data_IF_769031614444
#
_entry.id   IF_769031614444
#
_cell.length_a   1.000
_cell.length_b   1.000
_cell.length_c   1.000
_cell.angle_alpha   90.00
_cell.angle_beta   90.00
_cell.angle_gamma   90.00
#
_symmetry.space_group_name_H-M   'P 1'
#
loop_
_entity.id
_entity.type
_entity.pdbx_description
1 polymer ?
#
# COMPACT_ATOMS: atom_id res chain seq x y z
N UNK A 1 25.11 37.43 31.76
CA UNK A 1 25.28 35.98 31.48
C UNK A 1 24.83 35.33 31.87
N UNK A 2 23.54 35.51 30.76
CA UNK A 2 22.50 34.70 31.29
C UNK A 2 22.39 32.98 31.28
N UNK A 3 21.58 32.21 33.13
CA UNK A 3 21.99 31.00 32.87
C UNK A 3 21.46 29.97 31.49
N UNK A 4 20.69 30.48 30.42
CA UNK A 4 20.23 29.72 29.55
C UNK A 4 21.65 29.69 28.70
N UNK A 5 22.48 30.55 28.46
CA UNK A 5 23.50 30.44 27.56
C UNK A 5 25.00 29.55 28.43
N UNK A 6 24.44 29.03 29.51
CA UNK A 6 25.24 28.03 30.18
C UNK A 6 24.99 26.53 30.07
N UNK A 7 23.45 26.27 30.12
CA UNK A 7 22.62 25.67 29.79
C UNK A 7 23.38 24.72 28.32
N UNK A 8 23.35 25.95 27.17
CA UNK A 8 23.38 25.66 25.41
C UNK A 8 25.12 24.54 25.21
N UNK A 9 25.96 25.24 26.53
CA UNK A 9 27.55 24.16 26.35
C UNK A 9 27.86 23.55 26.80
N UNK A 10 26.80 22.87 27.19
CA UNK A 10 27.16 21.60 27.59
C UNK A 10 26.10 20.23 27.31
N UNK A 11 26.61 20.27 25.99
CA UNK A 11 25.56 18.87 25.44
C UNK A 11 26.40 17.85 25.27
N UNK A 12 25.68 17.06 26.76
CA UNK A 12 26.20 15.58 26.99
C UNK A 12 26.33 14.81 25.79
N UNK A 13 27.72 14.23 25.53
CA UNK A 13 27.78 13.19 24.36
C UNK A 13 26.57 12.38 24.30
N UNK A 14 25.84 11.77 25.04
CA UNK A 14 24.87 10.92 25.04
C UNK A 14 23.49 11.42 24.09
N UNK A 15 23.07 12.92 24.79
CA UNK A 15 22.30 13.50 23.75
C UNK A 15 22.64 14.17 22.47
N UNK A 16 24.40 13.89 21.88
CA UNK A 16 24.45 14.44 20.58
C UNK A 16 24.20 13.18 20.10
N UNK A 17 24.17 12.05 20.30
CA UNK A 17 24.38 10.65 19.89
C UNK A 17 22.73 10.47 19.68
N UNK A 18 21.85 10.60 20.50
CA UNK A 18 20.15 10.30 20.33
C UNK A 18 19.61 11.06 19.43
N UNK A 19 20.67 12.52 19.49
CA UNK A 19 19.78 13.87 17.83
C UNK A 19 20.45 12.94 16.29
N UNK A 20 21.56 12.05 16.22
CA UNK A 20 22.00 11.47 14.98
C UNK A 20 21.18 10.19 14.69
N UNK A 21 20.65 9.71 15.90
CA UNK A 21 19.81 8.85 15.72
C UNK A 21 18.38 8.96 14.91
N UNK A 22 17.36 10.41 15.14
CA UNK A 22 16.77 10.83 15.07
C UNK A 22 16.26 11.48 13.32
N UNK A 23 15.29 10.88 12.76
CA UNK A 23 15.49 10.85 11.32
C UNK A 23 15.21 12.27 10.55
N UNK A 24 14.72 13.12 11.48
CA UNK A 24 14.04 14.56 11.81
C UNK A 24 15.45 15.75 11.53
N UNK A 25 16.35 15.21 12.90
CA UNK A 25 17.25 15.81 12.93
C UNK A 25 18.39 15.57 11.72
N UNK A 26 18.45 14.40 11.24
CA UNK A 26 19.14 13.76 9.97
C UNK A 26 18.91 14.70 8.96
N UNK A 27 17.40 14.74 8.42
CA UNK A 27 17.23 15.38 7.47
C UNK A 27 17.03 16.53 7.48
N UNK A 28 17.00 17.39 8.11
CA UNK A 28 17.31 19.16 8.51
C UNK A 28 18.95 18.88 8.78
N UNK A 29 19.68 18.24 9.40
CA UNK A 29 21.26 18.50 9.22
C UNK A 29 21.83 18.86 7.70
N UNK A 30 21.15 17.58 6.69
CA UNK A 30 21.14 17.34 5.29
C UNK A 30 20.77 18.93 4.65
N UNK A 31 19.74 19.11 5.15
CA UNK A 31 19.13 20.42 4.37
C UNK A 31 19.53 21.97 4.52
N UNK A 32 20.16 22.22 5.80
CA UNK A 32 21.05 23.15 6.19
C UNK A 32 21.99 23.68 5.99
N UNK A 33 22.73 24.73 5.62
CA UNK A 33 23.88 24.84 6.02
C UNK A 33 24.75 25.35 7.32
N UNK A 34 25.60 24.66 7.41
CA UNK A 34 26.28 24.05 8.64
C UNK A 34 26.78 25.54 9.65
N UNK A 35 26.62 26.88 9.47
CA UNK A 35 26.82 27.63 10.25
C UNK A 35 25.11 28.06 10.91
N UNK A 36 24.62 27.78 9.64
CA UNK A 36 22.69 27.60 10.21
C UNK A 36 22.30 26.93 11.28
N UNK A 37 23.03 25.41 10.93
CA UNK A 37 22.63 23.93 11.64
C UNK A 37 23.26 24.06 13.29
N UNK A 38 24.80 24.73 13.65
CA UNK A 38 25.15 24.94 14.54
C UNK A 38 24.86 26.08 15.44
N UNK A 39 23.64 27.39 15.22
CA UNK A 39 23.07 27.86 15.29
C UNK A 39 21.86 27.72 16.38
N UNK A 40 21.14 26.16 16.12
CA UNK A 40 20.03 26.07 17.02
C UNK A 40 20.35 25.54 17.74
N UNK A 41 19.71 25.75 19.03
CA UNK A 41 19.33 25.62 20.59
C UNK A 41 18.66 24.23 20.68
N UNK A 42 19.07 22.99 21.57
CA UNK A 42 18.25 21.81 21.62
C UNK A 42 16.70 22.71 22.24
N UNK A 43 15.94 23.12 22.69
CA UNK A 43 14.95 23.46 22.55
C UNK A 43 14.13 23.91 21.23
N UNK A 44 14.98 24.80 20.47
CA UNK A 44 14.19 25.15 19.31
C UNK A 44 14.20 24.04 17.99
N UNK A 45 15.31 22.31 18.26
CA UNK A 45 15.03 21.77 17.53
C UNK A 45 13.98 20.78 18.02
N UNK A 46 13.70 20.15 19.18
CA UNK A 46 12.62 19.75 20.08
C UNK A 46 11.23 20.63 19.32
N UNK A 47 11.19 22.21 19.40
CA UNK A 47 9.77 22.93 19.54
C UNK A 47 9.36 22.60 17.62
N UNK A 48 10.49 22.31 17.03
CA UNK A 48 10.69 22.29 15.44
C UNK A 48 10.33 20.64 15.27
N UNK A 49 11.01 19.37 15.85
CA UNK A 49 10.48 18.13 16.03
C UNK A 49 9.01 17.99 16.36
N UNK A 50 8.63 18.42 17.25
CA UNK A 50 7.26 18.81 17.61
C UNK A 50 6.11 19.31 16.36
N UNK A 51 6.39 20.47 15.98
CA UNK A 51 5.79 20.95 14.56
C UNK A 51 6.04 19.77 13.45
N UNK A 52 6.78 19.45 13.44
CA UNK A 52 7.06 18.39 12.00
C UNK A 52 7.08 17.09 12.72
N UNK A 53 6.44 16.63 13.50
CA UNK A 53 6.30 15.19 13.82
C UNK A 53 4.81 14.77 12.92
N UNK A 54 4.22 15.67 13.33
CA UNK A 54 2.43 15.33 13.06
C UNK A 54 3.16 14.98 11.21
N UNK A 55 4.04 15.74 10.54
CA UNK A 55 4.12 15.73 9.12
C UNK A 55 4.94 14.75 8.55
N UNK A 56 5.12 13.86 8.43
CA UNK A 56 6.09 12.29 8.26
C UNK A 56 5.67 12.86 6.52
N UNK A 57 6.61 13.56 5.73
CA UNK A 57 6.59 13.62 4.40
C UNK A 57 6.02 12.12 3.75
N UNK A 58 4.91 11.74 3.72
CA UNK A 58 4.98 10.24 2.87
C UNK A 58 6.11 10.12 2.05
N UNK A 59 7.06 9.09 2.52
CA UNK A 59 7.72 8.42 1.22
C UNK A 59 6.66 7.70 0.09
N UNK A 60 6.31 8.46 -0.93
CA UNK A 60 5.35 7.36 -2.28
C UNK A 60 6.55 6.56 -2.43
N UNK A 61 6.53 5.62 -2.69
CA UNK A 61 7.26 4.55 -3.41
C UNK A 61 7.96 4.57 -4.89
N UNK A 62 6.86 5.27 -5.37
CA UNK A 62 6.78 5.94 -6.52
C UNK A 62 6.24 6.88 -6.97
N UNK A 63 7.24 8.10 -7.51
CA UNK A 63 6.52 9.76 -7.77
C UNK A 63 7.30 9.66 -9.20
N UNK A 64 6.69 8.94 -10.33
CA UNK A 64 6.94 9.88 -11.39
C UNK A 64 6.11 11.13 -12.00
N UNK A 65 7.14 12.13 -12.14
CA UNK A 65 6.49 13.20 -13.02
C UNK A 65 7.31 13.09 -14.22
N UNK A 66 6.63 13.05 -15.73
CA UNK A 66 6.93 13.30 -16.41
C UNK A 66 6.06 14.69 -16.94
N UNK A 67 6.92 15.47 -18.01
CA UNK A 67 6.29 16.42 -18.73
C UNK A 67 6.71 15.92 -20.78
N UNK A 68 5.84 16.37 -21.34
CA UNK A 68 5.40 16.09 -22.71
C UNK A 68 4.70 17.48 -23.72
N UNK A 69 5.54 17.63 -24.48
CA UNK A 69 5.28 18.99 -25.18
C UNK A 69 4.19 17.80 -26.44
N UNK A 70 2.84 18.22 -27.09
CA UNK A 70 2.45 17.90 -27.94
C UNK A 70 1.82 19.42 -28.90
N UNK A 71 2.67 19.24 -29.65
CA UNK A 71 2.81 20.33 -30.60
C UNK A 71 2.60 22.13 -29.64
N UNK A 72 1.94 22.80 -29.51
CA UNK A 72 2.47 23.92 -29.16
C UNK A 72 2.01 23.91 -27.26
N UNK A 73 1.49 23.25 -26.78
CA UNK A 73 1.11 22.98 -25.58
C UNK A 73 1.68 21.81 -25.10
N UNK A 74 2.13 21.86 -23.78
CA UNK A 74 3.28 21.46 -22.65
C UNK A 74 2.17 20.75 -21.43
N UNK A 75 1.78 19.43 -21.54
CA UNK A 75 1.15 18.66 -20.34
C UNK A 75 2.04 17.96 -19.39
N UNK A 76 1.74 18.11 -18.33
CA UNK A 76 2.08 17.70 -17.11
C UNK A 76 1.81 16.58 -16.40
N UNK A 77 2.37 15.30 -16.04
CA UNK A 77 1.39 13.80 -15.88
C UNK A 77 2.42 13.73 -14.59
N UNK A 78 1.65 13.13 -13.52
CA UNK A 78 1.97 13.13 -12.15
C UNK A 78 1.17 11.56 -11.95
N UNK A 79 2.50 10.30 -11.47
CA UNK A 79 2.19 9.49 -11.58
C UNK A 79 2.01 8.88 -10.37
N UNK A 80 1.48 9.45 -9.10
CA UNK A 80 2.07 8.37 -7.47
C UNK A 80 1.78 7.39 -7.26
N UNK A 81 2.02 6.29 -7.07
CA UNK A 81 2.08 4.94 -6.82
C UNK A 81 2.58 4.44 -5.90
N UNK A 82 1.71 4.35 -4.42
CA UNK A 82 1.98 3.90 -3.45
C UNK A 82 1.00 2.83 -2.42
N UNK A 83 1.62 2.52 -1.16
CA UNK A 83 0.46 1.75 -0.13
C UNK A 83 0.01 2.50 0.80
N UNK A 84 -0.89 3.17 0.25
CA UNK A 84 -2.25 4.30 0.77
C UNK A 84 -2.15 3.18 2.64
N UNK A 85 -1.33 4.38 3.52
CA UNK A 85 -1.38 3.92 4.98
C UNK A 85 -2.37 4.49 5.99
N UNK A 86 -3.51 5.26 5.15
CA UNK A 86 -4.68 5.78 5.96
C UNK A 86 -5.55 4.51 6.01
N UNK A 87 -6.38 5.03 7.08
CA UNK A 87 -7.85 4.11 7.04
C UNK A 87 -8.94 4.54 5.75
N UNK A 88 -9.50 3.15 5.34
CA UNK A 88 -9.91 3.36 3.63
C UNK A 88 -11.46 3.95 4.25
N UNK A 89 -11.24 4.85 3.53
CA UNK A 89 -13.09 5.86 3.24
C UNK A 89 -13.63 4.47 3.27
N UNK A 90 -14.96 4.81 3.66
CA UNK A 90 -16.33 3.79 3.72
C UNK A 90 -16.31 3.69 2.42
N UNK A 91 -16.09 4.27 1.20
CA UNK A 91 -16.54 3.64 0.19
C UNK A 91 -15.71 2.77 -0.68
N UNK A 92 -14.34 2.75 -0.35
CA UNK A 92 -13.31 2.01 -0.38
C UNK A 92 -13.72 0.68 0.25
N UNK A 93 -13.74 0.65 1.72
CA UNK A 93 -14.12 -0.33 2.12
C UNK A 93 -15.57 -0.72 1.82
N UNK A 94 -16.75 -0.71 1.33
CA UNK A 94 -17.44 -1.17 1.04
C UNK A 94 -17.17 -2.04 -0.62
N UNK A 95 -16.60 -1.55 -1.73
CA UNK A 95 -15.62 -1.94 -2.69
C UNK A 95 -15.20 -2.81 -2.54
N UNK A 96 -13.62 -2.95 -1.35
CA UNK A 96 -13.39 -3.93 -1.20
C UNK A 96 -13.67 -5.13 -0.69
N UNK A 97 -14.76 -4.67 0.19
CA UNK A 97 -16.11 -5.99 0.53
C UNK A 97 -17.17 -6.60 -1.07
N UNK A 98 -17.41 -5.81 -1.24
CA UNK A 98 -17.96 -6.28 -2.37
C UNK A 98 -17.05 -7.12 -3.85
N UNK A 99 -15.67 -6.67 -3.92
CA UNK A 99 -14.55 -7.45 -4.68
C UNK A 99 -14.76 -9.24 -3.81
N UNK A 100 -14.09 -8.95 -2.53
CA UNK A 100 -13.98 -9.71 -2.30
C UNK A 100 -15.13 -10.67 -1.70
N UNK A 101 -16.34 -10.03 -1.95
CA UNK A 101 -17.50 -11.06 -1.85
C UNK A 101 -18.08 -11.95 -3.36
N UNK A 102 -17.63 -11.09 -4.52
CA UNK A 102 -17.72 -11.64 -5.63
C UNK A 102 -16.26 -12.24 -6.05
N UNK A 103 -15.15 -12.27 -5.40
CA UNK A 103 -13.91 -13.39 -5.69
C UNK A 103 -14.48 -14.82 -5.06
N UNK A 104 -15.16 -14.59 -3.73
CA UNK A 104 -15.62 -15.79 -3.23
C UNK A 104 -16.69 -16.63 -3.80
N UNK A 105 -17.54 -16.08 -4.25
CA UNK A 105 -18.58 -16.32 -5.02
C UNK A 105 -18.29 -16.88 -6.28
N UNK A 106 -17.80 -16.23 -6.70
CA UNK A 106 -17.04 -17.10 -8.53
C UNK A 106 -16.67 -18.10 -8.54
N UNK A 107 -15.75 -18.52 -7.05
CA UNK A 107 -14.88 -19.39 -6.86
C UNK A 107 -15.65 -21.26 -6.32
N UNK A 108 -16.88 -20.32 -5.38
CA UNK A 108 -17.77 -21.30 -5.08
C UNK A 108 -18.74 -21.63 -6.09
N UNK A 109 -19.30 -21.20 -7.26
CA UNK A 109 -19.48 -21.04 -8.49
C UNK A 109 -19.18 -22.41 -9.11
N UNK A 110 -17.84 -21.68 -9.65
CA UNK A 110 -16.67 -22.77 -10.00
C UNK A 110 -16.72 -24.12 -9.50
N UNK A 111 -16.34 -24.11 -8.11
CA UNK A 111 -16.20 -25.61 -7.41
C UNK A 111 -17.57 -26.40 -7.82
N UNK A 112 -19.08 -25.50 -7.59
CA UNK A 112 -20.00 -26.36 -7.79
C UNK A 112 -20.04 -26.46 -8.50
N UNK A 113 -19.70 -25.97 -9.85
CA UNK A 113 -19.99 -26.34 -11.48
C UNK A 113 -19.26 -27.85 -11.57
N UNK A 114 -17.82 -27.73 -11.36
CA UNK A 114 -16.93 -29.03 -11.32
C UNK A 114 -17.59 -29.82 -10.15
N UNK A 115 -18.20 -30.05 -8.99
CA UNK A 115 -18.52 -30.82 -8.59
C UNK A 115 -20.10 -31.57 -9.19
N UNK A 116 -20.83 -31.04 -9.44
CA UNK A 116 -22.15 -31.53 -10.67
C UNK A 116 -21.83 -32.16 -11.86
N UNK A 117 -20.65 -31.32 -12.10
CA UNK A 117 -19.79 -32.52 -13.81
C UNK A 117 -19.53 -34.03 -13.13
N UNK A 118 -18.44 -34.16 -12.02
CA UNK A 118 -18.12 -34.93 -11.55
C UNK A 118 -19.45 -36.06 -11.03
N UNK A 119 -20.19 -35.33 -10.46
CA UNK A 119 -20.99 -36.31 -10.08
C UNK A 119 -22.61 -37.07 -11.04
N UNK A 120 -22.36 -36.16 -12.99
CA UNK A 120 -22.91 -36.13 -13.87
C UNK A 120 -22.20 -37.28 -14.29
N UNK A 121 -20.83 -37.75 -14.46
CA UNK A 121 -19.71 -38.01 -14.93
C UNK A 121 -20.20 -39.70 -13.89
N UNK A 122 -20.43 -39.34 -12.63
CA UNK A 122 -20.27 -40.54 -11.76
C UNK A 122 -21.48 -41.47 -12.45
N UNK A 123 -22.36 -40.61 -12.27
CA UNK A 123 -24.14 -41.17 -12.75
C UNK A 123 -24.13 -41.98 -14.18
N UNK A 124 -23.37 -40.97 -14.69
CA UNK A 124 -23.36 -41.87 -16.42
C UNK A 124 -22.14 -43.31 -16.11
N UNK A 125 -21.18 -43.29 -15.60
CA UNK A 125 -19.94 -44.39 -15.27
C UNK A 125 -21.32 -45.47 -14.71
N UNK A 126 -22.14 -45.50 -14.03
CA UNK A 126 -22.73 -46.33 -13.29
C UNK A 126 -23.94 -46.98 -14.09
N UNK A 127 -24.26 -46.33 -15.32
CA UNK A 127 -25.18 -46.54 -16.37
C UNK A 127 -26.69 -46.15 -15.70
N UNK A 128 -27.11 -44.92 -14.19
CA UNK A 128 -28.21 -45.08 -13.89
C UNK A 128 -29.15 -43.94 -14.82
N UNK A 129 -30.04 -44.41 -15.41
CA UNK A 129 -30.55 -43.25 -16.46
C UNK A 129 -31.82 -42.63 -15.72
N UNK A 130 -32.28 -41.39 -15.36
CA UNK A 130 -32.37 -40.60 -14.74
C UNK A 130 -33.84 -39.66 -16.12
N UNK A 131 -33.41 -39.52 -17.11
CA UNK A 131 -34.21 -39.62 -18.19
C UNK A 131 -33.75 -40.26 -19.04
N UNK A 132 -34.94 -40.90 -19.83
CA UNK A 132 -34.40 -42.14 -20.88
C UNK A 132 -34.14 -41.74 -22.41
N UNK A 133 -34.26 -40.15 -22.72
CA UNK A 133 -34.01 -39.73 -23.81
C UNK A 133 -32.95 -38.64 -23.62
N UNK A 134 -32.60 -37.93 -22.69
CA UNK A 134 -31.58 -36.88 -22.52
C UNK A 134 -30.65 -37.16 -21.61
N UNK A 135 -29.10 -36.91 -22.31
CA UNK A 135 -27.89 -37.03 -21.60
C UNK A 135 -27.18 -35.76 -22.10
N UNK A 136 -26.48 -35.19 -21.34
CA UNK A 136 -25.44 -34.09 -21.78
C UNK A 136 -24.34 -34.31 -23.20
N UNK A 137 -24.02 -35.94 -22.92
CA UNK A 137 -23.15 -36.01 -23.93
C UNK A 137 -21.40 -35.41 -23.54
N UNK A 138 -21.16 -35.20 -22.11
CA UNK A 138 -20.06 -34.68 -21.18
C UNK A 138 -19.53 -36.18 -21.22
N UNK A 139 -20.23 -37.00 -21.06
CA UNK A 139 -19.58 -38.62 -20.97
C UNK A 139 -18.93 -39.22 -22.09
N UNK A 140 -19.46 -39.46 -22.83
CA UNK A 140 -19.09 -39.51 -24.63
C UNK A 140 -17.46 -38.65 -24.61
N UNK A 141 -17.64 -37.59 -24.26
CA UNK A 141 -17.04 -36.55 -25.02
C UNK A 141 -15.58 -37.56 -23.81
N UNK A 142 -15.59 -37.39 -22.66
CA UNK A 142 -14.61 -37.52 -21.71
C UNK A 142 -14.21 -38.92 -22.14
N UNK A 143 -14.56 -40.49 -22.42
CA UNK A 143 -14.68 -41.43 -23.32
C UNK A 143 -13.49 -41.69 -24.04
N UNK A 144 -13.55 -40.20 -25.02
CA UNK A 144 -13.28 -39.90 -26.33
C UNK A 144 -11.70 -38.95 -26.31
N UNK A 145 -12.05 -38.37 -24.79
CA UNK A 145 -10.40 -38.01 -24.83
C UNK A 145 -9.83 -38.37 -24.10
#
# INVERSE_FOLDING_TARGET
MNEGTQLAMNIDPAQKARNLEDPFLKGLNERLPKDIRDSFTQVQLDALRVAFSARQWGRHRIDWRGTFSFGHSRYYVVFLFGRNRRDLSRLERRLSLLGKAAVVTAFLVFCMAIGLVGLYLIKSALGINLFPNFSLGLWDWFRTA
#
